data_IF_979808147594
#
_entry.id   IF_979808147594
#
_cell.length_a   1.000
_cell.length_b   1.000
_cell.length_c   1.000
_cell.angle_alpha   90.00
_cell.angle_beta   90.00
_cell.angle_gamma   90.00
#
_symmetry.space_group_name_H-M   'P 1'
#
loop_
_entity.id
_entity.type
_entity.pdbx_description
1 polymer ?
#
# COMPACT_ATOMS: atom_id res chain seq x y z
N UNK A 1 -11.74 14.62 1.01
CA UNK A 1 -11.42 13.71 1.37
C UNK A 1 -12.06 12.90 0.75
N UNK A 2 -10.60 11.84 0.24
CA UNK A 2 -10.72 10.85 -0.90
C UNK A 2 -11.49 9.35 -0.28
N UNK A 3 -12.74 9.05 -0.82
CA UNK A 3 -13.33 8.14 -0.46
C UNK A 3 -12.83 7.15 -0.87
N UNK A 4 -12.63 5.62 -0.31
CA UNK A 4 -12.31 4.42 -0.40
C UNK A 4 -12.20 3.28 0.09
N UNK A 5 -12.98 2.41 0.18
CA UNK A 5 -13.55 0.98 1.11
C UNK A 5 -13.62 0.30 0.40
N UNK A 6 -13.33 -1.14 1.29
CA UNK A 6 -12.84 -2.26 0.75
C UNK A 6 -14.46 -3.43 0.46
N UNK A 7 -14.49 -3.79 -0.80
CA UNK A 7 -15.34 -4.43 -0.97
C UNK A 7 -15.45 -6.12 -0.71
N UNK A 8 -15.86 -6.21 0.17
CA UNK A 8 -15.54 -8.41 0.71
C UNK A 8 -16.92 -9.21 0.62
N UNK A 9 -16.32 -9.84 -0.32
CA UNK A 9 -17.48 -11.32 -0.79
C UNK A 9 -17.38 -12.13 0.27
N UNK A 10 -18.12 -12.76 1.22
CA UNK A 10 -18.16 -13.74 1.57
C UNK A 10 -18.64 -14.89 0.99
N UNK A 11 -17.77 -16.16 0.61
CA UNK A 11 -18.10 -16.95 -0.56
C UNK A 11 -18.97 -18.14 0.59
N UNK A 12 -18.82 -18.18 1.94
CA UNK A 12 -19.57 -19.07 2.51
C UNK A 12 -21.00 -18.73 3.05
N UNK A 13 -21.35 -17.25 3.72
CA UNK A 13 -22.93 -17.34 3.03
C UNK A 13 -23.28 -16.47 2.03
N UNK A 14 -22.44 -15.74 0.85
CA UNK A 14 -22.76 -15.44 -0.48
C UNK A 14 -23.19 -13.95 0.05
N UNK A 15 -22.64 -13.46 0.84
CA UNK A 15 -22.88 -11.92 1.26
C UNK A 15 -21.70 -10.62 0.72
N UNK A 16 -22.33 -9.63 0.41
CA UNK A 16 -21.53 -8.48 0.56
C UNK A 16 -21.44 -7.73 1.41
N UNK A 17 -20.22 -7.35 1.92
CA UNK A 17 -19.74 -6.17 3.27
C UNK A 17 -19.00 -5.02 2.77
N UNK A 18 -19.25 -4.66 3.27
CA UNK A 18 -18.18 -2.74 3.15
C UNK A 18 -17.02 -2.71 4.06
N UNK A 19 -15.92 -2.74 4.17
CA UNK A 19 -14.77 -2.56 4.89
C UNK A 19 -14.50 -1.18 4.89
N UNK A 20 -14.42 -0.16 5.71
CA UNK A 20 -14.16 0.81 5.77
C UNK A 20 -12.28 0.83 5.63
N UNK A 21 -11.77 1.95 4.78
CA UNK A 21 -10.23 2.01 4.99
C UNK A 21 -9.64 2.78 6.04
N UNK A 22 -8.06 2.09 7.09
CA UNK A 22 -8.09 2.72 8.11
C UNK A 22 -8.14 4.13 8.14
N UNK A 23 -8.74 4.92 9.42
CA UNK A 23 -8.97 6.61 9.36
C UNK A 23 -7.77 7.14 9.23
N UNK A 24 -6.76 6.66 10.05
CA UNK A 24 -5.31 7.47 9.46
C UNK A 24 -4.20 7.25 8.12
N UNK A 25 -4.54 6.60 7.70
CA UNK A 25 -4.33 6.04 6.06
C UNK A 25 -4.65 7.13 5.39
N UNK A 26 -4.15 8.15 5.60
CA UNK A 26 -4.22 9.76 4.39
C UNK A 26 -3.01 8.96 3.31
N UNK A 27 -3.53 8.98 2.13
CA UNK A 27 -2.55 9.30 1.08
C UNK A 27 -2.12 10.71 0.98
N UNK A 28 -1.40 11.68 1.47
CA UNK A 28 -1.02 13.00 1.20
C UNK A 28 -0.12 12.78 0.23
N UNK A 29 -0.53 12.86 -1.04
CA UNK A 29 0.13 13.28 -2.25
C UNK A 29 0.10 14.24 -2.86
N UNK A 30 1.79 15.33 -1.99
CA UNK A 30 1.53 16.33 -2.56
C UNK A 30 2.04 16.76 -4.35
N UNK A 31 0.97 17.36 -5.18
CA UNK A 31 1.37 18.09 -6.27
C UNK A 31 1.04 16.67 -7.26
N UNK A 32 0.59 15.46 -6.61
CA UNK A 32 -0.03 14.31 -7.58
C UNK A 32 -1.72 14.77 -7.84
N UNK A 33 -2.31 14.73 -9.08
CA UNK A 33 -3.68 14.56 -9.13
C UNK A 33 -4.46 13.61 -8.44
N UNK A 34 -5.50 13.64 -7.88
CA UNK A 34 -5.99 12.81 -7.15
C UNK A 34 -6.50 11.32 -7.74
N UNK A 35 -5.98 10.63 -8.60
CA UNK A 35 -6.22 9.42 -9.71
C UNK A 35 -4.94 8.33 -8.90
N UNK A 36 -3.92 9.03 -8.06
CA UNK A 36 -2.95 7.71 -7.76
C UNK A 36 -3.48 6.91 -6.94
N UNK A 37 -4.17 5.68 -7.23
CA UNK A 37 -4.64 4.77 -6.25
C UNK A 37 -3.28 4.50 -5.31
N UNK A 38 -3.71 4.38 -4.06
CA UNK A 38 -2.86 4.53 -3.35
C UNK A 38 -2.72 3.23 -2.00
N UNK A 39 -3.72 2.52 -2.40
CA UNK A 39 -4.74 1.49 -1.40
C UNK A 39 -4.44 -0.09 -2.25
N UNK A 40 -3.48 -1.00 -2.08
CA UNK A 40 -3.97 -2.40 -2.31
C UNK A 40 -4.27 -3.38 -1.16
N UNK A 41 -5.11 -4.25 -1.19
CA UNK A 41 -5.22 -5.17 -0.61
C UNK A 41 -4.56 -6.29 -0.87
N UNK A 42 -3.47 -6.29 0.17
CA UNK A 42 -2.58 -7.46 0.69
C UNK A 42 -2.80 -8.76 1.57
N UNK A 43 -2.55 -9.86 1.38
CA UNK A 43 -2.36 -10.76 2.60
C UNK A 43 -1.24 -10.71 3.74
N UNK A 44 -1.99 -10.86 5.04
CA UNK A 44 -1.52 -10.77 6.01
C UNK A 44 -1.33 -12.18 6.94
N UNK A 45 -0.03 -12.12 7.88
CA UNK A 45 0.77 -13.15 8.11
C UNK A 45 -1.10 -13.43 9.42
N UNK A 46 -1.83 -13.08 10.66
CA UNK A 46 -2.56 -13.26 10.95
C UNK A 46 -4.46 -13.16 10.78
N UNK A 47 -4.36 -12.08 9.88
CA UNK A 47 -5.95 -12.27 9.30
C UNK A 47 -6.53 -12.29 8.53
N UNK A 48 -5.41 -12.63 7.45
CA UNK A 48 -5.09 -13.22 5.82
C UNK A 48 -6.11 -12.07 5.07
N UNK A 49 -6.26 -10.58 5.29
CA UNK A 49 -6.84 -9.75 4.92
C UNK A 49 -6.31 -8.16 5.49
N UNK A 50 -5.22 -7.91 4.70
CA UNK A 50 -4.45 -6.52 5.03
C UNK A 50 -4.88 -5.28 3.93
N UNK A 51 -4.26 -3.93 4.09
CA UNK A 51 -3.90 -3.09 2.94
C UNK A 51 -2.84 -2.16 2.87
N UNK A 52 -2.48 -2.58 2.07
CA UNK A 52 -0.86 -1.63 2.18
C UNK A 52 -1.57 -0.09 1.10
N UNK A 53 -0.98 1.05 2.21
CA UNK A 53 -1.64 2.49 1.37
C UNK A 53 0.19 3.10 1.25
N UNK A 54 0.20 3.72 0.23
CA UNK A 54 1.61 4.40 -0.10
C UNK A 54 0.82 5.72 0.53
N UNK A 55 1.91 6.79 1.00
CA UNK A 55 1.94 8.07 1.48
C UNK A 55 2.96 9.06 1.56
N UNK A 56 3.07 10.13 1.99
CA UNK A 56 3.79 10.86 2.05
C UNK A 56 4.63 11.48 3.29
N UNK A 57 5.75 11.42 3.62
CA UNK A 57 5.72 11.95 5.53
C UNK A 57 6.05 14.13 4.97
N UNK A 58 6.88 14.13 3.74
CA UNK A 58 7.22 15.25 3.26
C UNK A 58 6.99 15.22 1.46
N UNK A 59 7.76 16.42 1.20
CA UNK A 59 7.62 16.88 -0.25
C UNK A 59 8.64 15.23 -0.93
N UNK A 60 9.47 15.03 -0.31
CA UNK A 60 10.59 14.15 -0.87
C UNK A 60 10.75 12.58 -0.35
N UNK A 61 9.83 12.03 0.54
CA UNK A 61 10.10 11.03 1.47
C UNK A 61 8.51 10.43 1.31
N UNK A 62 8.87 8.88 0.93
CA UNK A 62 7.55 8.23 0.22
C UNK A 62 7.88 6.98 0.99
N UNK A 63 6.32 6.62 2.03
CA UNK A 63 6.25 5.71 2.89
C UNK A 63 5.28 4.52 2.22
N UNK A 64 5.20 3.46 2.36
CA UNK A 64 3.70 2.24 2.07
C UNK A 64 3.88 2.10 3.92
N UNK A 65 2.11 2.34 4.01
CA UNK A 65 1.74 1.55 5.66
C UNK A 65 1.03 0.19 4.99
N UNK A 66 1.49 -0.72 5.99
CA UNK A 66 0.73 -1.99 6.04
C UNK A 66 -0.18 -2.31 7.26
N UNK A 67 -1.18 -2.32 7.08
CA UNK A 67 -2.16 -2.28 7.80
C UNK A 67 -3.14 -3.71 7.73
N UNK A 68 -3.30 -4.35 9.27
CA UNK A 68 -4.23 -5.74 9.59
C UNK A 68 -5.07 -4.96 9.61
N UNK A 69 -6.10 -5.73 9.43
CA UNK A 69 -7.86 -5.86 9.53
C UNK A 69 -7.55 -7.01 11.25
N UNK A 70 -8.18 -6.11 12.24
CA UNK A 70 -8.31 -7.17 13.48
C UNK A 70 -9.89 -6.59 13.88
N UNK A 71 -9.98 -8.10 14.22
CA UNK A 71 -11.61 -8.39 14.85
C UNK A 71 -10.86 -8.24 16.92
N UNK A 72 -12.07 -7.07 17.06
CA UNK A 72 -11.83 -7.03 19.04
C UNK A 72 -13.32 -8.09 18.77
N UNK A 73 -13.10 -8.04 20.36
CA UNK A 73 -13.90 -9.27 20.64
C UNK A 73 -15.35 -9.12 20.63
N UNK A 74 -16.18 -7.29 20.68
CA UNK A 74 -17.31 -7.63 20.39
C UNK A 74 -17.55 -7.49 18.88
N UNK A 75 -17.14 -7.96 17.87
CA UNK A 75 -17.04 -8.00 16.56
C UNK A 75 -16.33 -6.94 15.76
N UNK A 76 -16.59 -5.90 16.60
CA UNK A 76 -15.90 -4.80 15.45
C UNK A 76 -14.90 -4.96 14.74
N UNK A 77 -14.58 -4.18 13.70
CA UNK A 77 -13.53 -4.68 12.70
C UNK A 77 -12.76 -3.07 12.97
N UNK A 78 -11.32 -3.17 13.38
CA UNK A 78 -10.14 -2.17 13.51
C UNK A 78 -9.54 -2.50 12.86
N UNK A 79 -8.52 -1.28 12.08
CA UNK A 79 -7.65 -1.35 11.62
C UNK A 79 -6.13 -0.85 12.05
N UNK A 80 -5.08 -2.00 12.23
CA UNK A 80 -3.83 -1.56 13.13
C UNK A 80 -2.83 -1.93 12.26
N UNK A 81 -1.73 -0.85 12.25
CA UNK A 81 -0.65 -0.04 11.85
C UNK A 81 0.09 -1.65 11.90
N UNK A 82 0.92 -2.48 11.20
CA UNK A 82 1.67 -3.48 11.52
C UNK A 82 3.11 -2.84 11.10
N UNK A 83 3.07 -2.24 10.20
CA UNK A 83 4.38 -1.96 9.70
C UNK A 83 4.61 -0.14 8.85
N UNK A 84 5.75 0.15 8.72
CA UNK A 84 5.94 1.14 7.76
C UNK A 84 7.34 0.90 7.20
N UNK A 85 7.21 0.95 5.61
CA UNK A 85 8.26 0.82 4.94
C UNK A 85 8.78 2.34 4.43
N UNK A 86 9.58 2.48 4.42
CA UNK A 86 10.41 3.77 3.55
C UNK A 86 10.96 3.63 2.20
N UNK A 87 10.69 4.30 1.38
CA UNK A 87 11.15 4.07 -0.12
C UNK A 87 12.33 4.86 -0.26
N UNK A 88 13.00 5.78 0.26
CA UNK A 88 14.04 6.63 0.45
C UNK A 88 15.23 6.05 -0.49
N UNK A 89 15.29 4.79 -0.13
CA UNK A 89 16.39 4.25 -1.21
C UNK A 89 16.04 3.53 -2.65
N UNK A 90 14.93 3.90 -3.05
CA UNK A 90 14.85 3.95 -4.31
C UNK A 90 15.12 4.87 -5.30
N UNK A 91 14.81 6.42 -4.75
CA UNK A 91 15.52 7.23 -5.22
C UNK A 91 16.99 7.83 -5.22
N UNK A 92 17.96 8.25 -6.28
CA UNK A 92 18.78 8.75 -6.37
C UNK A 92 18.59 9.75 -4.94
N UNK A 93 19.75 9.96 -3.95
CA UNK A 93 20.23 11.33 -3.77
C UNK A 93 20.19 12.14 -4.60
N UNK A 94 19.01 12.93 -5.20
CA UNK A 94 19.20 14.29 -5.90
C UNK A 94 17.53 14.89 -5.63
N UNK A 95 17.26 16.41 -5.47
CA UNK A 95 16.31 16.28 -5.30
C UNK A 95 15.76 17.59 -6.57
N UNK A 96 15.57 16.90 -7.90
CA UNK A 96 14.94 17.20 -8.51
C UNK A 96 13.67 16.94 -9.04
N UNK A 97 12.91 17.50 -8.71
CA UNK A 97 11.04 17.84 -8.79
C UNK A 97 10.81 17.40 -9.53
N UNK A 98 9.58 16.16 -9.28
CA UNK A 98 9.32 15.50 -9.92
C UNK A 98 9.99 13.62 -10.01
N UNK A 99 11.32 13.89 -9.35
CA UNK A 99 11.75 12.18 -9.30
C UNK A 99 11.70 11.22 -8.36
N UNK A 100 10.73 11.35 -6.98
CA UNK A 100 10.29 10.98 -6.14
C UNK A 100 9.04 10.72 -6.22
N UNK A 101 8.25 10.83 -7.84
CA UNK A 101 7.22 9.89 -7.83
C UNK A 101 7.22 8.50 -7.90
N UNK A 102 6.00 7.85 -6.82
CA UNK A 102 5.98 6.41 -6.77
C UNK A 102 4.40 6.09 -7.50
N UNK A 103 4.01 4.82 -7.79
CA UNK A 103 2.67 4.27 -8.20
C UNK A 103 2.90 3.06 -7.58
N UNK A 104 2.07 2.95 -6.75
CA UNK A 104 1.41 0.94 -6.48
C UNK A 104 0.59 0.82 -8.00
N UNK A 105 0.82 -0.13 -8.57
CA UNK A 105 1.01 -0.63 -9.94
C UNK A 105 0.09 -1.77 -9.44
N UNK A 106 0.56 -2.63 -8.18
CA UNK A 106 -0.57 -4.29 -8.25
C UNK A 106 0.05 -4.69 -7.06
N UNK A 107 -0.48 -5.70 -6.80
CA UNK A 107 -0.18 -6.79 -5.51
C UNK A 107 -0.16 -8.28 -5.84
N UNK A 108 1.08 -9.03 -5.73
CA UNK A 108 1.13 -10.74 -6.23
C UNK A 108 1.13 -11.54 -5.07
N UNK A 109 0.04 -11.79 -5.02
CA UNK A 109 -0.37 -12.76 -3.96
C UNK A 109 0.85 -13.77 -3.24
N UNK A 110 1.01 -14.55 -4.92
CA UNK A 110 2.27 -15.69 -4.98
C UNK A 110 3.14 -15.22 -4.33
N UNK A 111 3.68 -14.31 -4.29
CA UNK A 111 5.16 -14.23 -4.36
C UNK A 111 5.10 -12.74 -2.98
N UNK A 112 3.97 -12.17 -2.48
CA UNK A 112 3.58 -11.51 -1.60
C UNK A 112 4.12 -10.42 -1.86
N UNK A 113 4.16 -9.89 -3.06
CA UNK A 113 5.14 -9.00 -3.61
C UNK A 113 4.74 -7.49 -3.57
N UNK A 114 4.82 -6.09 -3.57
CA UNK A 114 3.86 -4.93 -4.18
C UNK A 114 5.01 -4.54 -5.48
N UNK A 115 4.11 -4.38 -6.84
CA UNK A 115 4.85 -3.79 -7.98
C UNK A 115 4.87 -2.41 -7.89
N UNK A 116 5.76 -1.64 -7.87
CA UNK A 116 6.23 -0.55 -7.91
C UNK A 116 6.29 0.07 -9.29
N UNK A 117 6.04 1.36 -9.59
CA UNK A 117 6.61 2.17 -11.16
C UNK A 117 7.20 3.75 -10.16
N UNK A 118 8.70 3.75 -10.84
CA UNK A 118 9.55 4.86 -10.48
C UNK A 118 9.38 5.92 -11.44
N UNK A 119 10.34 6.65 -11.17
CA UNK A 119 10.86 7.69 -12.65
C UNK A 119 12.24 6.52 -12.97
N UNK A 120 12.62 6.20 -11.89
CA UNK A 120 14.21 5.11 -11.95
C UNK A 120 13.77 3.62 -12.78
N UNK A 121 12.75 3.26 -12.63
CA UNK A 121 12.54 1.70 -13.13
C UNK A 121 11.12 1.41 -12.48
N UNK A 122 11.07 -0.19 -12.72
CA UNK A 122 10.20 -0.58 -11.70
C UNK A 122 10.80 -1.26 -10.90
N UNK A 123 10.04 -1.65 -10.14
CA UNK A 123 10.49 -2.66 -8.74
C UNK A 123 9.26 -3.71 -7.96
N UNK A 124 9.98 -4.35 -7.75
CA UNK A 124 9.27 -5.57 -6.69
C UNK A 124 9.84 -5.41 -5.30
N UNK A 125 8.77 -4.70 -4.42
CA UNK A 125 9.09 -5.22 -3.07
C UNK A 125 8.41 -5.96 -2.53
N UNK A 126 9.21 -6.94 -1.81
CA UNK A 126 9.00 -8.24 -1.02
C UNK A 126 8.35 -7.75 0.11
N UNK A 127 7.04 -8.27 0.55
CA UNK A 127 6.52 -7.83 2.40
C UNK A 127 6.93 -8.34 3.22
N UNK A 128 7.57 -9.32 2.86
CA UNK A 128 8.37 -10.23 4.31
C UNK A 128 9.97 -10.04 4.46
N UNK A 129 10.72 -10.04 3.23
CA UNK A 129 12.08 -9.76 3.34
C UNK A 129 12.29 -8.22 3.48
N UNK A 130 11.27 -7.20 2.85
CA UNK A 130 11.40 -5.83 2.69
C UNK A 130 12.62 -5.27 1.54
N UNK A 131 12.69 -6.37 1.01
CA UNK A 131 13.65 -6.14 0.00
C UNK A 131 12.85 -5.60 -1.53
N UNK A 132 14.29 -5.04 -2.10
CA UNK A 132 13.40 -4.17 -3.40
C UNK A 132 14.10 -5.02 -4.56
N UNK A 133 13.76 -5.34 -5.27
CA UNK A 133 14.10 -6.04 -6.69
C UNK A 133 13.94 -5.02 -8.26
N UNK A 134 14.51 -4.56 -8.23
CA UNK A 134 15.07 -3.91 -10.00
C UNK A 134 14.36 -4.93 -11.15
N UNK A 135 13.09 -4.53 -12.05
CA UNK A 135 12.75 -5.37 -12.57
C UNK A 135 13.58 -4.87 -14.63
N UNK A 136 14.16 -6.26 -15.34
CA UNK A 136 14.65 -5.43 -15.77
C UNK A 136 13.51 -5.72 -17.37
N UNK A 137 13.12 -4.70 -18.36
CA UNK A 137 11.95 -4.88 -19.27
C UNK A 137 12.74 -6.07 -20.66
N UNK A 138 12.47 -7.04 -21.08
CA UNK A 138 13.65 -7.75 -21.85
C UNK A 138 12.99 -7.44 -23.27
#
# INVERSE_FOLDING_TARGET
MSGGAILEFDFQNQSLAVTQKPADAHPILHGAPDHYWSFYAVRTEHSGLGLAALSETDYVSKIIQLWERKSNCDGVVEWELQKTIQLDGLFSPGPEMGQNAVSMQGYDEDTNAIFLSTFFGDYMLQLESMQFTKKLHV
#
